data_IF_480775349722
#
_entry.id   IF_480775349722
#
_cell.length_a   1.000
_cell.length_b   1.000
_cell.length_c   1.000
_cell.angle_alpha   90.00
_cell.angle_beta   90.00
_cell.angle_gamma   90.00
#
_symmetry.space_group_name_H-M   'P 1'
#
loop_
_entity.id
_entity.type
_entity.pdbx_description
1 polymer ?
#
# COMPACT_ATOMS: atom_id res chain seq x y z
N UNK A 1 0.42 -15.83 -6.05
CA UNK A 1 0.55 -14.51 -6.07
C UNK A 1 -1.37 -14.52 -5.72
N UNK A 2 -1.50 -13.87 -4.81
CA UNK A 2 -2.79 -13.72 -4.36
C UNK A 2 -3.30 -12.14 -4.39
N UNK A 3 -4.25 -11.83 -4.13
CA UNK A 3 -4.97 -10.68 -3.51
C UNK A 3 -5.68 -10.65 -2.22
N UNK A 4 -5.29 -9.94 -1.14
CA UNK A 4 -6.02 -9.84 -0.19
C UNK A 4 -7.38 -9.15 0.24
N UNK A 5 -8.43 -9.38 0.63
CA UNK A 5 -9.57 -9.05 0.39
C UNK A 5 -9.53 -8.11 1.71
N UNK A 6 -9.40 -7.01 2.18
CA UNK A 6 -9.70 -6.36 3.07
C UNK A 6 -11.02 -6.44 3.91
N UNK A 7 -11.15 -6.76 4.84
CA UNK A 7 -12.07 -6.76 6.22
C UNK A 7 -12.31 -6.00 7.11
N UNK A 8 -13.61 -5.38 8.03
CA UNK A 8 -13.51 -4.86 8.96
C UNK A 8 -12.76 -5.49 9.99
N UNK A 9 -11.95 -4.52 10.79
CA UNK A 9 -11.50 -5.54 11.81
C UNK A 9 -11.57 -4.42 13.33
N UNK A 10 -11.71 -5.07 14.39
CA UNK A 10 -12.34 -4.31 15.45
C UNK A 10 -10.91 -3.66 16.07
N UNK A 11 -9.99 -3.66 15.51
CA UNK A 11 -8.65 -3.42 16.31
C UNK A 11 -7.65 -2.36 15.10
N UNK A 12 -8.21 -2.57 13.61
CA UNK A 12 -7.57 -2.09 12.27
C UNK A 12 -9.01 -1.12 11.78
N UNK A 13 -8.89 0.23 12.04
CA UNK A 13 -9.93 0.98 11.13
C UNK A 13 -9.36 1.02 9.56
N UNK A 14 -10.32 0.35 8.55
CA UNK A 14 -10.14 0.84 7.14
C UNK A 14 -10.31 2.39 6.66
N UNK A 15 -10.01 3.12 5.71
CA UNK A 15 -9.36 4.24 5.57
C UNK A 15 -9.96 4.56 4.11
N UNK A 16 -10.86 5.04 3.45
CA UNK A 16 -11.06 5.49 2.07
C UNK A 16 -10.72 6.78 1.48
N UNK A 17 -9.50 6.99 0.53
CA UNK A 17 -9.12 7.80 -0.06
C UNK A 17 -9.70 8.08 -1.38
N UNK A 18 -10.07 9.13 -1.92
CA UNK A 18 -10.46 9.24 -3.00
C UNK A 18 -8.95 9.90 -4.01
N UNK A 19 -9.23 9.44 -4.57
CA UNK A 19 -7.53 9.63 -5.85
C UNK A 19 -7.98 10.20 -7.28
N UNK A 20 -7.65 11.45 -7.25
CA UNK A 20 -8.35 12.00 -8.86
C UNK A 20 -6.73 11.76 -9.56
N UNK A 21 -5.30 10.83 -9.40
CA UNK A 21 -4.40 11.12 -10.03
C UNK A 21 -4.81 9.28 -10.68
N UNK A 22 -5.54 8.31 -9.30
CA UNK A 22 -5.61 6.87 -10.20
C UNK A 22 -7.13 6.88 -10.68
N UNK A 23 -7.91 8.16 -10.21
CA UNK A 23 -9.47 8.19 -11.09
C UNK A 23 -9.93 6.75 -10.13
N UNK A 24 -9.65 6.67 -8.74
CA UNK A 24 -10.51 5.51 -8.07
C UNK A 24 -10.27 6.04 -6.80
N UNK A 25 -10.84 5.21 -5.71
CA UNK A 25 -10.85 5.12 -4.46
C UNK A 25 -10.38 4.08 -3.77
N UNK A 26 -9.18 4.22 -3.02
CA UNK A 26 -8.31 3.49 -2.23
C UNK A 26 -8.65 3.40 -1.17
N UNK A 27 -8.88 1.75 -1.00
CA UNK A 27 -8.93 1.42 0.69
C UNK A 27 -7.51 0.97 1.48
N UNK A 28 -7.48 1.37 2.78
CA UNK A 28 -5.53 1.67 3.66
C UNK A 28 -6.51 1.17 4.94
N UNK A 29 -5.41 0.28 5.57
CA UNK A 29 -5.66 -0.26 6.79
C UNK A 29 -5.22 0.58 7.89
N UNK A 30 -4.46 1.60 7.91
CA UNK A 30 -4.01 2.82 9.01
C UNK A 30 -4.54 4.05 8.36
N UNK A 31 -4.30 5.27 9.47
CA UNK A 31 -4.44 6.31 9.16
C UNK A 31 -2.63 6.88 9.17
N UNK A 32 -1.66 6.05 9.07
CA UNK A 32 -0.45 6.29 8.60
C UNK A 32 -0.65 6.44 7.12
N UNK A 33 -0.83 4.88 6.35
CA UNK A 33 -1.26 5.04 5.61
C UNK A 33 -2.37 5.97 4.69
N UNK A 34 -3.15 6.82 5.14
CA UNK A 34 -3.74 7.33 5.05
C UNK A 34 -3.42 8.75 4.21
N UNK A 35 -2.11 9.21 5.15
CA UNK A 35 -1.77 10.49 5.26
C UNK A 35 -0.75 10.06 4.62
N UNK A 36 -0.20 9.17 4.54
CA UNK A 36 1.18 8.67 3.15
C UNK A 36 0.20 8.97 1.53
N UNK A 37 -0.91 8.52 1.25
CA UNK A 37 -1.67 8.87 -0.05
C UNK A 37 -1.44 10.22 -0.47
N UNK A 38 -1.94 11.27 0.92
CA UNK A 38 -1.74 12.76 -0.04
C UNK A 38 -0.78 13.46 -0.34
N UNK A 39 0.81 12.39 0.23
CA UNK A 39 2.10 12.18 -0.22
C UNK A 39 2.28 12.04 -1.72
N UNK A 40 1.75 10.67 -2.12
CA UNK A 40 1.18 10.20 -3.17
C UNK A 40 0.63 10.86 -4.50
N UNK A 41 -0.76 11.56 -4.20
CA UNK A 41 -1.47 12.21 -4.81
C UNK A 41 -0.31 13.45 -5.36
N UNK A 42 0.11 14.16 -4.70
CA UNK A 42 0.41 15.35 -4.98
C UNK A 42 2.40 15.52 -5.45
N UNK A 43 2.56 14.32 -5.36
CA UNK A 43 3.90 14.39 -5.84
C UNK A 43 3.81 14.80 -7.48
N UNK A 44 4.26 15.20 -8.42
CA UNK A 44 4.82 15.29 -9.51
C UNK A 44 5.45 14.01 -9.63
N UNK A 45 6.17 13.10 -9.31
CA UNK A 45 7.51 12.23 -9.88
C UNK A 45 6.50 10.88 -9.44
N UNK A 46 5.26 10.83 -9.04
CA UNK A 46 4.77 9.37 -8.80
C UNK A 46 3.27 10.10 -10.15
N UNK A 47 3.26 8.63 -10.84
CA UNK A 47 2.24 8.35 -11.97
C UNK A 47 1.02 8.17 -11.46
N UNK A 48 0.98 6.54 -11.02
CA UNK A 48 0.12 6.29 -10.00
C UNK A 48 0.54 5.28 -9.05
N UNK A 49 -0.27 5.07 -8.02
CA UNK A 49 -0.15 4.10 -7.02
C UNK A 49 -1.46 2.88 -6.42
N UNK A 50 -0.74 2.04 -5.99
CA UNK A 50 -1.53 0.98 -5.83
C UNK A 50 -1.83 0.65 -4.56
N UNK A 51 -2.65 0.56 -3.57
CA UNK A 51 -2.73 -0.02 -1.53
C UNK A 51 -2.88 -1.56 -2.36
N UNK A 52 -1.99 -1.88 -0.85
CA UNK A 52 -1.97 -3.47 -1.07
C UNK A 52 -2.25 -4.32 -2.32
N UNK A 53 -0.96 -4.13 -3.01
CA UNK A 53 -1.35 -4.75 -4.20
C UNK A 53 -0.78 -6.39 -4.44
N UNK A 54 -0.57 -7.13 -5.46
CA UNK A 54 -0.72 -8.40 -5.42
C UNK A 54 0.61 -8.60 -4.22
N UNK A 55 0.05 -9.61 -3.55
CA UNK A 55 0.90 -10.48 -2.47
C UNK A 55 2.02 -11.69 -2.93
N UNK A 56 3.24 -11.77 -2.60
CA UNK A 56 3.77 -12.45 -2.66
C UNK A 56 4.45 -13.36 -1.89
N UNK A 57 4.78 -14.55 -2.14
CA UNK A 57 4.96 -15.63 -0.89
C UNK A 57 6.54 -15.79 -0.15
N UNK A 58 6.92 -15.77 0.34
CA UNK A 58 8.67 -15.89 0.48
C UNK A 58 8.92 -17.34 1.51
N UNK A 59 10.04 -17.88 1.24
CA UNK A 59 10.41 -19.31 2.02
C UNK A 59 11.06 -18.61 3.17
N UNK A 60 10.64 -18.70 4.22
CA UNK A 60 11.64 -18.57 5.87
C UNK A 60 11.69 -19.73 7.05
N UNK A 61 12.52 -20.69 7.14
CA UNK A 61 12.64 -21.42 8.53
C UNK A 61 11.32 -22.51 7.67
N UNK A 62 11.42 -22.86 7.01
CA UNK A 62 11.06 -23.76 6.51
C UNK A 62 9.68 -23.89 5.79
N UNK A 63 9.04 -22.45 6.05
CA UNK A 63 7.62 -22.13 5.93
C UNK A 63 7.75 -21.08 4.76
N UNK A 64 6.22 -21.27 4.01
CA UNK A 64 5.88 -20.72 2.84
C UNK A 64 5.33 -19.07 3.49
N UNK A 65 5.88 -18.05 3.88
CA UNK A 65 4.98 -17.04 4.05
C UNK A 65 4.42 -15.94 2.81
N UNK A 66 3.13 -15.57 3.48
CA UNK A 66 2.86 -14.88 2.84
C UNK A 66 3.41 -12.92 2.91
N UNK A 67 3.43 -12.23 1.73
CA UNK A 67 3.87 -11.21 2.25
C UNK A 67 3.40 -9.97 0.65
N UNK A 68 2.67 -8.49 2.00
CA UNK A 68 1.72 -7.68 1.01
C UNK A 68 2.59 -6.39 1.03
N UNK A 69 3.43 -5.81 0.60
CA UNK A 69 3.87 -4.11 0.48
C UNK A 69 2.02 -3.32 1.05
N UNK A 70 2.75 -2.08 1.91
CA UNK A 70 1.47 -1.55 1.87
C UNK A 70 0.75 -1.29 0.11
N UNK A 71 2.09 -0.55 -0.16
CA UNK A 71 1.87 0.28 -1.41
C UNK A 71 2.77 -0.41 -2.45
N UNK A 72 2.41 -0.36 -4.01
CA UNK A 72 3.16 -0.04 -5.04
C UNK A 72 2.87 1.49 -5.81
N UNK A 73 4.14 1.93 -5.93
CA UNK A 73 4.08 3.02 -6.55
C UNK A 73 4.82 2.90 -8.09
N UNK A 74 4.34 3.73 -8.88
CA UNK A 74 4.91 4.28 -10.36
C UNK A 74 5.49 4.96 -10.53
N UNK A 75 6.78 5.66 -10.81
CA UNK A 75 7.20 6.96 -11.24
C UNK A 75 6.59 7.47 -12.66
N UNK A 76 7.05 8.80 -12.98
CA UNK A 76 7.22 9.02 -14.27
C UNK A 76 7.80 8.46 -15.68
N UNK A 77 9.38 7.77 -14.65
CA UNK A 77 9.65 7.14 -15.48
C UNK A 77 9.76 6.26 -15.81
N UNK A 78 8.27 5.61 -15.49
CA UNK A 78 7.76 3.47 -15.53
C UNK A 78 8.30 2.50 -14.50
N UNK A 79 9.10 2.86 -13.36
CA UNK A 79 10.10 2.29 -12.62
C UNK A 79 8.92 2.46 -11.03
N UNK A 80 8.87 1.21 -10.73
CA UNK A 80 7.86 0.27 -9.65
C UNK A 80 8.94 0.09 -8.62
N UNK A 81 8.14 1.08 -7.88
CA UNK A 81 8.54 1.15 -5.93
C UNK A 81 7.76 0.27 -5.19
N UNK A 82 8.28 -0.72 -4.32
CA UNK A 82 7.27 -0.82 -3.26
C UNK A 82 7.41 -0.13 -1.82
N UNK A 83 6.44 0.14 -1.29
CA UNK A 83 6.71 1.00 0.11
C UNK A 83 6.19 0.26 1.11
N UNK A 84 6.49 0.41 2.39
CA UNK A 84 6.04 -0.09 3.58
C UNK A 84 5.98 1.11 4.68
N UNK A 85 4.54 1.48 4.97
CA UNK A 85 4.35 2.24 5.85
C UNK A 85 4.42 2.22 7.10
N UNK A 86 5.14 2.57 8.13
CA UNK A 86 5.80 2.06 9.33
C UNK A 86 5.69 3.50 10.48
N UNK A 87 5.56 3.59 11.94
CA UNK A 87 5.73 4.71 12.65
C UNK A 87 6.83 4.76 12.91
N UNK A 88 7.70 5.64 13.08
CA UNK A 88 9.40 5.80 13.22
C UNK A 88 10.15 4.83 14.69
N UNK A 89 8.73 4.67 15.81
CA UNK A 89 9.22 4.01 16.95
C UNK A 89 9.44 2.48 16.56
N UNK A 90 9.28 2.24 14.99
CA UNK A 90 9.34 0.26 15.05
C UNK A 90 10.80 0.74 14.47
N UNK A 91 11.57 1.34 13.88
CA UNK A 91 13.13 1.33 13.72
C UNK A 91 13.74 2.04 14.96
#
# INVERSE_FOLDING_TARGET
>A
MYRRKLRHSRVKNLYEFASAKNGNVLTVESTLEFDACFHFEYSNDIQSFEAQPIGFHYNYEAKTLPYTPDFRLINVSGVATFVEIKPASFF
#
